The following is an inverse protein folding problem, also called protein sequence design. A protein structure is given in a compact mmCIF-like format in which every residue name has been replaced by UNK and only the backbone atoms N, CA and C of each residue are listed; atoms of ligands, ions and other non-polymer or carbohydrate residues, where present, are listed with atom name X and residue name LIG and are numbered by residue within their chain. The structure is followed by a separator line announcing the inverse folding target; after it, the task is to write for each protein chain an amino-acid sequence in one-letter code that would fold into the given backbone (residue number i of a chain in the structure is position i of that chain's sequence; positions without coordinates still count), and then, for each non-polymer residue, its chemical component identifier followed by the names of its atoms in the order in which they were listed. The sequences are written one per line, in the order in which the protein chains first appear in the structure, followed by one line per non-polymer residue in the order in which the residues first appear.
data_IF_378772386294
#
_entry.id   IF_378772386294
#
_cell.length_a   1.000
_cell.length_b   1.000
_cell.length_c   1.000
_cell.angle_alpha   90.00
_cell.angle_beta   90.00
_cell.angle_gamma   90.00
#
_symmetry.space_group_name_H-M   'P 1'
#
loop_
_entity.id
_entity.type
_entity.pdbx_description
1 polymer ?
#
# COMPACT_ATOMS: atom_id res chain seq x y z
N UNK A 1 -1.52 6.31 -17.00
CA UNK A 1 -0.71 6.14 -15.57
C UNK A 1 0.17 6.48 -15.49
N UNK A 2 0.59 7.19 -14.47
CA UNK A 2 1.93 8.05 -14.61
C UNK A 2 2.58 7.42 -13.55
N UNK A 3 2.56 6.16 -13.08
CA UNK A 3 3.27 5.21 -12.09
C UNK A 3 3.76 3.97 -13.12
N UNK A 4 5.01 3.76 -12.78
CA UNK A 4 5.66 2.44 -13.45
C UNK A 4 5.91 1.39 -12.19
N UNK A 5 5.64 0.22 -12.40
CA UNK A 5 6.35 -0.43 -11.22
C UNK A 5 7.14 -1.51 -11.91
N UNK A 6 7.98 -1.93 -11.31
CA UNK A 6 8.84 -2.57 -11.60
C UNK A 6 9.21 -4.03 -10.32
N UNK A 7 9.30 -5.14 -10.41
CA UNK A 7 9.39 -6.21 -9.36
C UNK A 7 7.95 -5.88 -8.54
N UNK A 8 8.84 -5.26 -7.18
CA UNK A 8 8.05 -4.78 -6.08
C UNK A 8 8.55 -3.50 -5.30
N UNK A 9 8.59 -2.61 -6.65
CA UNK A 9 9.22 -1.21 -6.68
C UNK A 9 8.15 -0.47 -7.83
N UNK A 10 7.62 0.99 -6.98
CA UNK A 10 7.23 1.71 -8.29
C UNK A 10 7.99 2.88 -7.99
N UNK A 11 7.59 3.54 -9.33
CA UNK A 11 8.51 5.08 -9.94
C UNK A 11 7.32 5.84 -10.54
N UNK A 12 6.85 7.19 -10.03
CA UNK A 12 6.75 8.00 -10.99
C UNK A 12 7.18 8.77 -12.09
N UNK A 13 7.06 7.89 -12.87
CA UNK A 13 7.41 7.79 -14.79
C UNK A 13 7.29 9.17 -15.52
N UNK A 14 5.70 9.78 -15.19
CA UNK A 14 5.08 10.69 -16.09
C UNK A 14 3.92 11.76 -15.32
N UNK A 15 3.41 12.72 -15.90
CA UNK A 15 2.62 13.98 -14.84
C UNK A 15 3.06 14.80 -14.81
N UNK A 16 2.73 15.39 -13.78
CA UNK A 16 3.10 16.90 -13.60
C UNK A 16 3.63 16.24 -12.09
N UNK A 17 5.03 17.59 -12.14
CA UNK A 17 5.68 17.16 -10.58
C UNK A 17 5.08 17.61 -9.52
N UNK A 18 4.74 17.37 -8.16
CA UNK A 18 4.27 17.83 -6.89
C UNK A 18 2.78 17.40 -6.57
N UNK A 19 1.89 16.36 -8.28
CA UNK A 19 0.64 16.39 -8.49
C UNK A 19 0.57 14.69 -7.70
N UNK A 20 -0.76 14.53 -7.33
CA UNK A 20 -1.33 13.27 -6.64
C UNK A 20 -1.91 12.99 -7.90
N UNK A 21 -1.34 12.80 -9.08
CA UNK A 21 -1.52 11.99 -10.51
C UNK A 21 -0.98 10.76 -10.72
N UNK A 22 -0.40 10.34 -10.28
CA UNK A 22 0.75 9.03 -10.11
C UNK A 22 0.21 8.22 -8.67
N UNK A 23 -0.99 7.18 -8.77
CA UNK A 23 -1.41 6.70 -7.97
C UNK A 23 -1.10 4.75 -7.95
N UNK A 24 -0.69 3.95 -7.12
CA UNK A 24 -0.69 2.82 -7.32
C UNK A 24 -1.64 1.97 -6.12
N UNK A 25 -1.87 0.79 -6.26
CA UNK A 25 -2.90 -0.01 -5.92
C UNK A 25 -2.35 -1.34 -5.83
N UNK A 26 -1.91 -2.34 -4.50
CA UNK A 26 -1.51 -3.60 -4.18
C UNK A 26 -2.79 -4.37 -5.15
N UNK A 27 -2.00 -6.19 -6.08
CA UNK A 27 -2.86 -6.75 -6.52
C UNK A 27 -3.09 -7.82 -5.38
N UNK A 28 -2.28 -7.43 -4.02
CA UNK A 28 -2.32 -8.46 -2.99
C UNK A 28 -3.41 -7.96 -1.64
N UNK A 29 -4.49 -8.94 -1.43
CA UNK A 29 -5.49 -8.46 -0.23
C UNK A 29 -4.95 -9.09 0.63
N UNK A 30 -4.61 -8.41 2.13
CA UNK A 30 -4.93 -9.16 3.52
C UNK A 30 -6.07 -9.52 3.74
N UNK A 31 -6.57 -10.86 3.72
CA UNK A 31 -8.12 -11.06 4.01
C UNK A 31 -8.55 -10.77 5.41
N UNK A 32 -7.77 -10.88 6.44
CA UNK A 32 -8.06 -11.31 7.63
C UNK A 32 -6.96 -11.22 8.91
N UNK A 33 -6.64 -11.17 9.88
CA UNK A 33 -5.68 -11.48 10.36
C UNK A 33 -4.54 -10.61 10.37
N UNK A 34 -2.73 -11.22 10.90
CA UNK A 34 -2.03 -10.64 11.37
C UNK A 34 -1.43 -10.36 9.79
N UNK A 35 -0.44 -9.10 9.54
CA UNK A 35 0.12 -9.10 7.90
C UNK A 35 0.43 -7.63 8.01
N UNK A 36 1.37 -7.30 7.61
CA UNK A 36 2.14 -5.87 7.36
C UNK A 36 2.66 -5.42 5.88
N UNK A 37 2.54 -4.38 5.45
CA UNK A 37 3.05 -3.69 4.27
C UNK A 37 4.47 -2.94 5.21
N UNK A 38 5.58 -3.19 4.52
CA UNK A 38 7.22 -2.81 4.81
C UNK A 38 8.02 -2.28 3.21
N UNK A 39 8.59 -1.53 3.16
CA UNK A 39 9.17 -0.66 2.83
C UNK A 39 10.40 0.08 2.70
N UNK A 40 11.26 0.47 1.86
CA UNK A 40 12.59 1.24 2.34
C UNK A 40 12.54 2.72 1.55
N UNK A 41 12.90 3.50 2.17
CA UNK A 41 12.75 4.84 1.84
C UNK A 41 14.06 4.91 1.29
N UNK A 42 14.08 5.21 -0.43
CA UNK A 42 15.27 5.59 -0.99
C UNK A 42 16.10 6.81 -1.46
N UNK A 43 14.72 7.59 -1.03
CA UNK A 43 15.42 9.13 -1.25
C UNK A 43 14.42 10.20 0.10
N UNK A 44 15.17 11.09 0.36
CA UNK A 44 14.19 12.56 1.65
C UNK A 44 13.93 13.33 0.70
N UNK A 45 13.86 13.82 -0.75
CA UNK A 45 13.28 14.79 -1.13
C UNK A 45 11.97 14.80 -1.68
N UNK A 46 11.26 13.94 -1.64
CA UNK A 46 10.16 13.61 -2.38
C UNK A 46 9.05 13.15 -1.71
N UNK A 47 7.77 13.81 -1.80
CA UNK A 47 6.50 13.55 -1.31
C UNK A 47 5.57 12.22 -1.50
N UNK A 48 5.73 11.23 -0.67
CA UNK A 48 4.89 9.97 -1.06
C UNK A 48 4.38 9.83 0.26
N UNK A 49 3.33 9.00 -0.17
CA UNK A 49 2.44 8.03 0.87
C UNK A 49 2.03 7.03 0.40
N UNK A 50 2.11 6.10 1.25
CA UNK A 50 2.33 4.48 1.45
C UNK A 50 1.49 3.88 2.62
N UNK A 51 0.53 3.24 2.29
CA UNK A 51 -0.44 2.43 3.26
C UNK A 51 -1.09 1.64 3.18
N UNK A 52 -2.24 1.67 4.09
CA UNK A 52 -3.54 0.42 4.15
C UNK A 52 -4.70 1.34 3.70
N UNK A 53 -5.47 0.45 2.88
CA UNK A 53 -6.82 1.26 2.10
C UNK A 53 -7.74 -0.18 1.95
N UNK A 54 -8.96 0.00 2.23
CA UNK A 54 -10.06 -0.59 2.32
C UNK A 54 -10.60 -0.96 1.00
N UNK A 55 -11.15 -1.64 0.77
CA UNK A 55 -11.91 -2.24 -0.77
C UNK A 55 -12.86 -1.16 -1.34
N UNK A 56 -14.02 -0.70 -0.82
CA UNK A 56 -14.76 0.62 -1.38
C UNK A 56 -14.42 1.69 -1.64
N UNK A 57 -12.49 2.05 -1.14
CA UNK A 57 -12.39 3.68 -1.73
C UNK A 57 -11.30 2.95 -2.93
N UNK A 58 -12.11 4.00 -4.32
CA UNK A 58 -11.44 3.46 -5.47
C UNK A 58 -9.77 3.96 -5.57
N UNK A 59 -9.42 4.39 -6.62
CA UNK A 59 -7.81 5.03 -6.70
C UNK A 59 -7.87 6.48 -6.20
N UNK A 60 -8.95 6.69 -6.00
CA UNK A 60 -8.81 8.22 -5.25
C UNK A 60 -7.68 8.19 -3.89
N UNK A 61 -6.16 8.58 -4.15
CA UNK A 61 -5.22 8.43 -3.39
C UNK A 61 -5.09 9.22 -2.52
N UNK A 62 -5.96 10.60 -2.11
CA UNK A 62 -5.86 11.74 -1.35
C UNK A 62 -5.90 11.04 -0.40
N UNK A 63 -6.79 10.40 0.23
CA UNK A 63 -6.70 9.77 1.81
C UNK A 63 -6.29 8.17 1.76
N UNK A 64 -5.28 7.74 2.29
CA UNK A 64 -4.78 6.19 2.86
C UNK A 64 -4.76 6.57 4.24
N UNK A 65 -6.13 5.55 4.47
CA UNK A 65 -7.07 5.99 6.06
C UNK A 65 -5.72 5.43 6.89
N UNK A 66 -4.44 4.42 6.49
CA UNK A 66 -3.72 4.44 7.53
C UNK A 66 -2.10 3.88 7.06
N UNK A 67 -1.51 5.44 7.27
CA UNK A 67 -0.47 5.82 6.25
C UNK A 67 0.83 6.42 7.10
N UNK A 68 1.87 5.94 5.88
CA UNK A 68 2.95 6.52 6.22
C UNK A 68 3.48 7.78 5.13
N UNK A 69 3.43 9.10 5.65
CA UNK A 69 4.12 10.16 4.77
C UNK A 69 5.76 10.62 4.89
N UNK A 70 6.23 10.37 3.78
CA UNK A 70 7.60 10.59 3.58
C UNK A 70 7.38 12.22 3.24
N UNK A 71 8.47 12.73 3.57
CA UNK A 71 8.17 14.50 2.57
C UNK A 71 9.58 15.06 2.78
N UNK A 72 9.28 15.66 1.44
CA UNK A 72 10.53 16.67 1.51
C UNK A 72 11.25 17.27 2.58
N UNK A 73 12.56 16.71 3.48
CA UNK A 73 13.04 17.05 4.18
C UNK A 73 13.85 16.39 5.34
N UNK A 74 13.19 15.14 5.21
CA UNK A 74 13.56 13.89 5.64
C UNK A 74 12.67 13.41 7.06
N UNK A 75 11.68 13.85 6.92
CA UNK A 75 10.03 13.85 8.07
C UNK A 75 9.35 13.05 7.20
N UNK A 76 8.76 11.71 8.03
CA UNK A 76 8.23 11.18 8.10
C UNK A 76 7.20 11.44 9.15
N UNK A 77 5.30 11.31 8.53
CA UNK A 77 4.56 11.25 9.70
C UNK A 77 3.64 10.18 9.00
N UNK A 78 3.48 9.42 10.44
CA UNK A 78 2.52 8.27 10.71
C UNK A 78 0.78 9.47 10.63
N UNK A 79 0.00 8.68 9.86
CA UNK A 79 -1.37 9.65 9.21
C UNK A 79 -2.65 8.39 9.35
N UNK A 80 -3.19 8.81 10.23
CA UNK A 80 -4.54 8.35 10.19
C UNK A 80 -5.74 9.32 9.38
N UNK A 81 -6.22 8.48 8.89
CA UNK A 81 -7.65 9.71 7.76
C UNK A 81 -7.36 11.36 7.92
N UNK A 82 -5.84 10.91 6.95
CA UNK A 82 -5.60 12.33 6.46
C UNK A 82 -4.70 13.35 8.23
N UNK A 83 -5.00 12.89 9.26
CA UNK A 83 -4.71 13.19 10.38
C UNK A 83 -3.51 12.84 10.71
N UNK A 84 -2.14 14.00 11.22
CA UNK A 84 -1.12 13.09 11.98
C UNK A 84 -0.85 13.06 13.39
N UNK A 85 -0.48 11.82 13.20
CA UNK A 85 -0.85 11.36 14.86
C UNK A 85 0.53 11.14 15.35
N UNK A 86 1.92 10.54 14.48
CA UNK A 86 3.46 11.21 15.12
C UNK A 86 4.18 11.99 14.11
N UNK A 87 5.47 11.85 14.27
CA UNK A 87 6.73 12.53 12.88
C UNK A 87 7.67 11.86 13.91
N UNK A 88 8.24 11.16 12.66
CA UNK A 88 10.10 11.16 12.63
C UNK A 88 10.61 11.81 12.11
N UNK A 89 12.12 11.69 12.18
CA UNK A 89 13.08 12.22 11.01
C UNK A 89 13.10 10.58 10.34
N UNK A 90 14.07 10.48 8.91
CA UNK A 90 14.32 9.65 8.21
C UNK A 90 15.33 9.74 7.15
N UNK A 91 16.25 8.81 6.76
CA UNK A 91 17.33 9.30 5.94
C UNK A 91 17.25 7.99 5.21
N UNK A 92 17.82 8.21 4.07
CA UNK A 92 18.05 6.72 3.07
C UNK A 92 18.59 5.43 3.16
N UNK A 93 17.65 4.56 3.26
CA UNK A 93 17.57 3.11 3.57
C UNK A 93 16.54 2.53 4.88
N UNK A 94 16.36 3.66 5.46
CA UNK A 94 15.36 3.45 6.66
C UNK A 94 14.52 2.96 5.85
N UNK A 95 14.42 2.15 6.99
CA UNK A 95 12.63 0.94 6.52
C UNK A 95 11.45 0.97 7.53
N UNK A 96 9.93 1.49 7.13
CA UNK A 96 9.17 1.74 7.44
C UNK A 96 7.93 0.65 7.33
N UNK A 97 7.47 0.02 8.29
CA UNK A 97 6.19 -0.93 8.17
C UNK A 97 5.05 -0.40 8.92
N UNK A 98 3.90 -0.63 8.31
CA UNK A 98 2.50 -0.46 9.29
C UNK A 98 2.18 -2.35 8.88
N UNK A 99 2.10 -2.37 10.20
CA UNK A 99 1.73 -4.02 11.16
C UNK A 99 0.51 -4.04 11.62
N UNK A 100 -0.42 -5.11 11.14
CA UNK A 100 -1.62 -5.46 11.68
C UNK A 100 -0.88 -6.38 12.89
N UNK A 101 -1.20 -6.74 14.25
CA UNK A 101 -0.45 -7.30 15.00
C UNK A 101 -1.68 -7.42 16.13
N UNK A 102 -2.70 -8.91 15.99
CA UNK A 102 -3.46 -9.02 17.24
C UNK A 102 -4.57 -8.53 17.27
N UNK A 103 -4.70 -7.63 16.33
CA UNK A 103 -5.98 -6.91 15.56
C UNK A 103 -5.76 -5.26 15.76
N UNK A 104 -4.75 -5.56 15.64
CA UNK A 104 -3.76 -3.63 16.32
C UNK A 104 -2.96 -3.33 14.92
N UNK A 105 -3.39 -2.14 14.60
CA UNK A 105 -2.35 -1.71 13.68
C UNK A 105 -0.89 -0.72 14.27
N UNK A 106 -0.39 -0.98 13.78
CA UNK A 106 1.18 -0.74 14.67
C UNK A 106 2.29 0.21 13.54
N UNK A 107 2.96 1.20 14.21
CA UNK A 107 3.55 1.56 12.83
C UNK A 107 4.74 1.77 13.31
N UNK A 108 6.18 1.17 12.64
CA UNK A 108 7.61 1.12 12.99
C UNK A 108 8.43 2.07 11.93
N UNK A 109 9.73 2.51 12.22
CA UNK A 109 10.57 2.48 11.64
C UNK A 109 11.93 1.80 12.11
N UNK A 110 13.10 0.45 11.06
CA UNK A 110 14.03 0.08 11.68
C UNK A 110 13.72 -0.67 12.32
N UNK A 111 12.48 -1.81 12.71
CA UNK A 111 12.21 -2.28 13.82
C UNK A 111 11.27 -1.92 15.51
N UNK A 112 11.55 -0.93 15.06
CA UNK A 112 11.25 0.20 16.50
C UNK A 112 9.76 0.46 16.28
N UNK A 113 9.30 0.58 17.55
CA UNK A 113 7.79 0.84 17.49
C UNK A 113 7.60 2.21 17.40
N UNK A 114 6.95 3.23 16.63
CA UNK A 114 6.16 4.74 16.59
C UNK A 114 5.46 5.24 17.33
N UNK A 115 4.30 4.53 16.66
CA UNK A 115 2.78 4.72 16.65
C UNK A 115 2.05 3.25 17.40
N UNK A 116 1.37 3.11 18.11
CA UNK A 116 0.10 2.43 17.86
C UNK A 116 -1.42 2.78 17.49
N UNK A 117 -1.43 2.52 16.55
CA UNK A 117 -3.31 2.97 16.45
C UNK A 117 -3.96 2.68 17.02
N UNK A 118 -5.34 3.41 17.46
CA UNK A 118 -6.64 3.28 18.56
C UNK A 118 -7.17 2.47 17.78
N UNK A 119 -7.28 2.58 16.36
CA UNK A 119 -8.17 2.44 14.97
C UNK A 119 -8.21 0.88 15.13
N UNK A 120 -9.14 -0.24 14.70
CA UNK A 120 -9.12 -1.35 14.25
C UNK A 120 -8.78 -1.45 13.02
N UNK A 121 -7.75 -2.86 12.08
CA UNK A 121 -7.78 -2.77 10.79
C UNK A 121 -9.46 -3.15 9.74
N UNK A 122 -9.49 -2.44 9.38
CA UNK A 122 -10.94 -2.74 8.23
C UNK A 122 -10.57 -3.66 7.25
N UNK A 123 -10.94 -5.04 7.35
CA UNK A 123 -10.64 -5.86 6.16
C UNK A 123 -11.42 -5.86 5.08
N UNK A 124 -11.19 -6.78 4.10
CA UNK A 124 -10.08 -6.66 3.92
C UNK A 124 -9.29 -5.53 3.00
N UNK A 125 -7.93 -5.22 3.47
CA UNK A 125 -6.58 -4.27 3.11
C UNK A 125 -6.40 -4.57 2.26
N UNK A 126 -6.07 -4.06 1.22
CA UNK A 126 -5.36 -3.44 0.37
C UNK A 126 -3.49 -2.53 0.08
N UNK A 127 -2.51 -2.30 0.28
CA UNK A 127 -1.84 -1.28 -0.08
C UNK A 127 -2.07 -0.51 -1.11
N UNK A 128 -2.01 0.96 -0.75
CA UNK A 128 -1.85 2.08 -1.74
C UNK A 128 -0.48 2.92 -1.14
N UNK A 129 -0.42 2.93 -2.60
CA UNK A 129 0.72 4.65 -2.61
C UNK A 129 0.30 5.25 -3.41
N UNK A 130 0.52 6.50 -2.93
CA UNK A 130 0.86 8.23 -4.11
C UNK A 130 2.26 8.70 -3.79
N UNK A 131 2.41 9.21 -5.13
CA UNK A 131 3.61 9.74 -5.49
C UNK A 131 3.40 11.01 -6.11
N UNK A 132 4.13 12.08 -5.29
CA UNK A 132 3.83 13.40 -6.04
C UNK A 132 5.00 14.10 -6.75
N UNK A 133 6.34 13.41 -6.76
CA UNK A 133 7.32 13.88 -7.60
C UNK A 133 7.79 13.40 -8.74
N UNK A 134 7.85 13.58 -9.83
CA UNK A 134 8.53 13.24 -10.29
C UNK A 134 10.00 12.56 -10.33
N UNK A 135 9.99 11.18 -10.68
CA UNK A 135 11.62 10.66 -10.08
C UNK A 135 10.86 9.84 -8.96
N UNK A 136 9.98 10.21 -8.37
CA UNK A 136 9.56 9.33 -6.74
C UNK A 136 9.77 8.01 -6.74
N UNK A 137 10.21 7.20 -5.97
CA UNK A 137 9.91 6.09 -5.65
C UNK A 137 9.44 5.62 -4.38
N UNK A 138 8.92 4.36 -4.83
CA UNK A 138 8.50 3.39 -3.34
C UNK A 138 9.24 2.10 -3.73
N UNK A 139 10.37 1.48 -2.89
CA UNK A 139 11.11 0.52 -3.22
C UNK A 139 10.84 -0.33 -2.32
N UNK A 140 11.29 -1.88 -2.78
CA UNK A 140 11.60 -3.20 -1.92
C UNK A 140 10.55 -3.40 -0.84
N UNK A 141 9.07 -3.21 -1.05
CA UNK A 141 8.06 -3.16 -1.01
C UNK A 141 7.18 -4.47 -0.54
N UNK A 142 7.71 -4.79 -0.01
CA UNK A 142 6.60 -6.50 1.17
C UNK A 142 5.46 -6.52 1.65
N UNK A 143 4.36 -7.39 0.99
CA UNK A 143 2.77 -7.00 1.79
C UNK A 143 3.04 -8.47 2.06
N UNK A 144 2.56 -8.92 3.39
CA UNK A 144 2.63 -10.25 4.21
C UNK A 144 1.73 -10.34 4.79
N UNK A 145 0.85 -11.43 5.03
CA UNK A 145 -0.24 -11.69 5.95
C UNK A 145 -1.06 -12.89 4.88
N UNK A 146 -2.31 -12.95 5.76
CA UNK A 146 -3.14 -13.99 4.93
C UNK A 146 -3.98 -13.56 3.99
N UNK A 147 -3.79 -13.22 2.31
CA UNK A 147 -4.32 -13.08 1.48
C UNK A 147 -5.31 -13.87 0.90
N UNK A 148 -5.94 -13.24 0.25
CA UNK A 148 -7.84 -13.95 -0.30
C UNK A 148 -7.19 -14.58 -1.68
N UNK A 149 -7.72 -15.81 -1.68
CA UNK A 149 -7.71 -16.35 -2.85
C UNK A 149 -7.74 -15.76 -3.96
N UNK A 150 -7.39 -15.81 -5.36
CA UNK A 150 -7.59 -15.41 -6.30
C UNK A 150 -9.03 -16.63 -6.48
N UNK A 151 -10.28 -15.97 -7.18
CA UNK A 151 -11.23 -16.96 -7.22
C UNK A 151 -10.89 -17.59 -8.65
N UNK A 152 -10.60 -19.37 -8.27
CA UNK A 152 -10.54 -20.14 -8.97
C UNK A 152 -11.36 -19.85 -10.49
N UNK A 153 -10.72 -19.45 -12.55
CA UNK A 153 -11.64 -19.47 -13.49
C UNK A 153 -12.48 -19.99 -13.64
N UNK A 154 -13.74 -19.64 -13.29
CA UNK A 154 -15.08 -20.52 -13.56
C UNK A 154 -14.36 -21.64 -14.68
N UNK A 155 -14.82 -23.25 -13.97
CA UNK A 155 -14.14 -24.30 -15.23
C UNK A 155 -15.45 -24.11 -15.67
N UNK A 156 -15.70 -23.62 -17.20
CA UNK A 156 -17.09 -24.12 -18.13
C UNK A 156 -17.11 -25.68 -17.98
N UNK A 157 -18.01 -26.09 -17.30
CA UNK A 157 -18.47 -27.29 -17.36
C UNK A 157 -18.67 -27.15 -19.02
N UNK A 158 -18.10 -28.18 -19.27
CA UNK A 158 -18.14 -29.08 -21.02
C UNK A 158 -19.46 -29.76 -20.93
N UNK A 159 -20.71 -28.71 -21.14
CA UNK A 159 -21.97 -29.68 -21.24
C UNK A 159 -21.91 -30.46 -22.56
N UNK A 160 -21.08 -31.65 -22.86
CA UNK A 160 -21.45 -32.41 -23.94
C UNK A 160 -22.77 -32.10 -24.03
N UNK A 161 -23.06 -31.85 -25.29
CA UNK A 161 -23.98 -31.78 -25.97
C UNK A 161 -24.77 -32.85 -26.79
N UNK A 162 -26.01 -33.86 -26.26
CA UNK A 162 -25.91 -35.10 -27.15
C UNK A 162 -26.37 -35.24 -28.48
N UNK A 163 -25.89 -36.00 -29.40
CA UNK A 163 -25.96 -36.01 -30.73
C UNK A 163 -27.70 -36.23 -31.03
N UNK A 164 -27.91 -35.46 -31.95
CA UNK A 164 -29.16 -35.47 -32.56
C UNK A 164 -29.73 -37.06 -32.93
N UNK A 165 -30.90 -37.35 -32.54
CA UNK A 165 -31.74 -38.63 -33.37
C UNK A 165 -32.39 -38.41 -34.23
N UNK A 166 -32.07 -39.55 -35.64
CA UNK A 166 -32.37 -39.59 -36.49
C UNK A 166 -33.78 -39.94 -36.57
#
# INVERSE_FOLDING_TARGET
MNVTASGNSLTKSSGCDGCADAGALSQQQIASGDGYVEFTASETSFLRTIGFKGRSSGVDTSEIPHAIRLKPDGVAEVREHGMVRTVTTYVRGDVFRIAIVAGGIRYYKNGRLLYISGLAPAYPLLVSASLQNRGATVTNAIIAGRFTQAAAPPTDGITSYPPPVR
#
